data_IF_373612714072
#
_entry.id   IF_373612714072
#
_cell.length_a   1.000
_cell.length_b   1.000
_cell.length_c   1.000
_cell.angle_alpha   90.00
_cell.angle_beta   90.00
_cell.angle_gamma   90.00
#
_symmetry.space_group_name_H-M   'P 1'
#
loop_
_entity.id
_entity.type
_entity.pdbx_description
1 polymer ?
#
# COMPACT_ATOMS: atom_id res chain seq x y z
N UNK A 1 -26.18 11.96 -5.18
CA UNK A 1 -25.53 11.09 -5.27
C UNK A 1 -24.39 12.00 -4.73
N UNK A 2 -23.37 10.87 -4.09
CA UNK A 2 -22.81 11.58 -2.88
C UNK A 2 -21.25 11.54 -4.03
N UNK A 3 -20.57 13.15 -4.00
CA UNK A 3 -19.25 13.38 -4.56
C UNK A 3 -18.71 12.01 -4.62
N UNK A 4 -17.85 12.30 -3.33
CA UNK A 4 -16.98 11.39 -2.57
C UNK A 4 -17.56 9.94 -2.14
N UNK A 5 -17.15 8.84 -2.28
CA UNK A 5 -17.22 7.73 -1.17
C UNK A 5 -16.01 7.47 -0.58
N UNK A 6 -16.00 7.49 0.82
CA UNK A 6 -14.99 7.23 1.77
C UNK A 6 -15.28 5.93 1.89
N UNK A 7 -14.25 5.20 2.11
CA UNK A 7 -14.00 3.35 2.20
C UNK A 7 -13.11 3.50 4.06
N UNK A 8 -13.52 2.92 4.28
CA UNK A 8 -12.91 2.86 6.33
C UNK A 8 -12.93 1.46 6.50
N UNK A 9 -12.38 0.81 6.38
CA UNK A 9 -11.68 -0.44 7.14
C UNK A 9 -11.56 -0.31 8.48
N UNK A 10 -12.01 -0.99 9.41
CA UNK A 10 -11.89 -0.90 10.99
C UNK A 10 -11.74 -2.38 11.37
N UNK A 11 -10.27 -2.94 11.99
CA UNK A 11 -10.46 -3.68 13.20
C UNK A 11 -9.64 -3.14 14.06
N UNK A 12 -10.23 -3.56 15.54
CA UNK A 12 -9.77 -3.35 16.66
C UNK A 12 -9.54 -1.79 16.58
N UNK A 13 -10.38 -0.76 16.50
CA UNK A 13 -9.86 0.60 16.21
C UNK A 13 -10.05 1.34 17.02
N UNK A 14 -10.83 1.03 17.82
CA UNK A 14 -11.76 1.94 18.53
C UNK A 14 -10.75 3.06 19.64
N UNK A 15 -9.69 3.24 19.74
CA UNK A 15 -8.75 4.11 20.48
C UNK A 15 -8.72 5.61 19.43
N UNK A 16 -9.09 5.01 18.16
CA UNK A 16 -8.50 6.20 16.91
C UNK A 16 -9.76 6.62 16.03
N UNK A 17 -10.52 5.74 15.86
CA UNK A 17 -11.64 5.86 14.97
C UNK A 17 -12.66 7.02 15.09
N UNK A 18 -12.79 7.71 16.59
CA UNK A 18 -13.53 8.74 16.89
C UNK A 18 -13.19 9.99 16.27
N UNK A 19 -11.67 10.26 16.28
CA UNK A 19 -10.90 11.24 15.27
C UNK A 19 -10.98 11.12 13.75
N UNK A 20 -10.82 9.88 13.22
CA UNK A 20 -10.80 9.54 12.05
C UNK A 20 -12.28 10.09 11.09
N UNK A 21 -13.49 9.66 12.29
CA UNK A 21 -14.83 9.82 11.97
C UNK A 21 -15.29 11.11 12.34
N UNK A 22 -14.91 11.94 13.15
CA UNK A 22 -14.83 13.42 13.31
C UNK A 22 -14.34 14.52 12.02
N UNK A 23 -12.81 13.64 11.30
CA UNK A 23 -12.29 14.48 10.69
C UNK A 23 -12.98 14.29 9.50
N UNK A 24 -14.10 13.02 8.63
CA UNK A 24 -14.70 12.80 7.67
C UNK A 24 -15.95 13.75 7.76
N UNK A 25 -16.24 13.74 8.91
CA UNK A 25 -18.01 14.09 9.02
C UNK A 25 -17.83 15.86 9.16
N UNK A 26 -16.64 16.29 9.52
CA UNK A 26 -16.06 17.94 9.63
C UNK A 26 -15.85 18.49 7.86
N UNK A 27 -15.38 17.42 7.14
CA UNK A 27 -14.90 18.23 5.89
C UNK A 27 -15.61 19.71 5.38
N UNK A 28 -15.50 20.30 4.84
CA UNK A 28 -16.22 21.29 4.20
C UNK A 28 -16.92 21.15 2.73
N UNK A 29 -16.38 19.31 2.45
CA UNK A 29 -17.61 19.23 1.44
C UNK A 29 -18.45 18.33 2.33
N UNK A 30 -19.72 18.73 2.55
CA UNK A 30 -20.96 18.02 2.83
C UNK A 30 -21.46 16.57 1.69
N UNK A 31 -21.37 16.80 0.69
CA UNK A 31 -22.06 15.74 -0.53
C UNK A 31 -20.55 14.68 -0.29
N UNK A 32 -20.83 14.16 0.23
CA UNK A 32 -19.94 12.63 1.13
C UNK A 32 -21.12 11.01 1.39
N UNK A 33 -20.56 10.26 1.37
CA UNK A 33 -20.74 8.88 2.38
C UNK A 33 -19.19 8.41 2.49
N UNK A 34 -19.41 7.88 3.97
CA UNK A 34 -18.38 7.41 4.47
C UNK A 34 -18.62 5.93 4.80
N UNK A 35 -18.10 4.58 4.03
CA UNK A 35 -18.60 3.35 3.98
C UNK A 35 -17.45 2.56 5.40
N UNK A 36 -18.30 2.69 6.34
CA UNK A 36 -17.57 2.05 7.41
C UNK A 36 -17.53 0.10 7.20
N UNK A 37 -16.74 -0.71 7.13
CA UNK A 37 -16.33 -2.48 7.06
C UNK A 37 -16.20 -2.58 8.23
N UNK A 38 -16.40 -2.70 9.28
CA UNK A 38 -16.22 -3.49 10.79
C UNK A 38 -15.81 -5.18 10.70
N UNK A 39 -14.50 -5.70 9.90
CA UNK A 39 -13.73 -6.84 9.98
C UNK A 39 -13.62 -7.61 11.09
N UNK A 40 -14.44 -7.74 11.76
CA UNK A 40 -15.10 -8.65 12.92
C UNK A 40 -14.05 -7.95 14.09
N UNK A 41 -14.13 -7.08 14.71
CA UNK A 41 -13.51 -6.20 15.61
C UNK A 41 -13.89 -6.67 17.12
N UNK A 42 -13.04 -6.90 18.07
CA UNK A 42 -12.98 -8.07 19.33
C UNK A 42 -13.35 -6.69 20.59
N UNK A 43 -12.71 -5.01 20.05
CA UNK A 43 -12.64 -4.20 20.95
C UNK A 43 -14.37 -3.83 20.42
N UNK A 44 -14.30 -2.36 20.95
CA UNK A 44 -15.36 -1.71 21.39
C UNK A 44 -15.57 -0.46 19.62
N UNK A 45 -14.68 -0.83 18.65
CA UNK A 45 -14.76 -0.34 17.21
C UNK A 45 -16.24 -0.27 16.32
N UNK A 46 -17.00 -1.31 16.49
CA UNK A 46 -18.52 -2.01 15.87
C UNK A 46 -19.01 -0.91 16.83
N UNK A 47 -19.63 -0.72 18.28
CA UNK A 47 -20.41 0.17 18.68
C UNK A 47 -19.92 1.25 18.90
N UNK A 48 -18.76 1.97 18.56
CA UNK A 48 -18.55 3.12 18.15
C UNK A 48 -19.56 3.85 16.52
N UNK A 49 -18.46 2.82 15.62
CA UNK A 49 -19.25 2.60 14.38
C UNK A 49 -21.08 2.94 14.46
N UNK A 50 -21.64 2.13 15.00
CA UNK A 50 -23.53 2.45 15.46
C UNK A 50 -23.55 3.48 15.68
N UNK A 51 -22.39 4.00 16.83
CA UNK A 51 -23.18 5.54 17.68
C UNK A 51 -23.07 6.52 16.54
N UNK A 52 -22.20 6.40 15.58
CA UNK A 52 -22.04 7.37 14.32
C UNK A 52 -22.62 7.38 13.52
N UNK A 53 -23.46 6.70 12.68
CA UNK A 53 -24.27 5.68 11.95
C UNK A 53 -25.99 6.25 12.29
N UNK A 54 -26.54 6.19 13.59
CA UNK A 54 -27.22 6.92 14.40
C UNK A 54 -26.96 8.51 14.25
N UNK A 55 -26.16 8.71 14.53
CA UNK A 55 -25.85 10.23 14.41
C UNK A 55 -25.97 11.58 13.40
N UNK A 56 -25.27 10.60 11.93
CA UNK A 56 -25.00 11.06 11.08
C UNK A 56 -25.43 10.05 9.91
N UNK A 57 -26.37 10.16 9.15
CA UNK A 57 -26.70 9.25 7.78
C UNK A 57 -25.92 9.25 6.88
N UNK A 58 -24.68 10.22 6.73
CA UNK A 58 -23.56 9.97 5.67
C UNK A 58 -23.03 8.72 6.57
N UNK A 59 -22.77 8.00 7.67
CA UNK A 59 -22.19 6.85 7.96
C UNK A 59 -22.88 5.52 7.77
N UNK A 60 -22.41 4.52 6.88
CA UNK A 60 -22.69 3.60 6.66
C UNK A 60 -22.19 2.27 7.38
N UNK A 61 -22.31 1.54 8.28
CA UNK A 61 -21.99 0.61 9.02
C UNK A 61 -22.17 -0.86 8.33
N UNK A 62 -21.21 -1.81 7.73
CA UNK A 62 -21.21 -3.50 7.48
C UNK A 62 -20.20 -4.13 8.88
N UNK A 63 -20.84 -4.96 9.35
CA UNK A 63 -20.31 -5.64 10.28
C UNK A 63 -19.91 -6.98 9.54
N UNK A 64 -18.73 -7.51 9.65
CA UNK A 64 -18.33 -9.10 9.03
C UNK A 64 -18.60 -9.68 10.13
N UNK A 65 -18.94 -10.93 10.04
CA UNK A 65 -18.97 -12.60 11.24
C UNK A 65 -17.56 -13.17 11.53
N UNK A 66 -16.93 -13.05 10.77
CA UNK A 66 -15.06 -13.01 10.57
C UNK A 66 -14.62 -12.40 9.95
N UNK A 67 -13.00 -12.66 10.67
CA UNK A 67 -12.14 -11.52 9.97
C UNK A 67 -11.66 -11.89 8.59
N UNK A 68 -11.72 -11.39 7.47
CA UNK A 68 -11.20 -11.10 6.18
C UNK A 68 -9.94 -10.45 5.68
N UNK A 69 -9.72 -9.78 6.24
CA UNK A 69 -8.14 -8.48 6.05
C UNK A 69 -8.52 -7.56 5.59
N UNK A 70 -8.28 -6.47 5.76
CA UNK A 70 -8.51 -5.22 5.30
C UNK A 70 -8.52 -4.57 3.28
N UNK A 71 -8.38 -5.74 2.52
CA UNK A 71 -8.86 -6.02 1.32
C UNK A 71 -10.30 -6.01 0.85
N UNK A 72 -10.07 -7.08 2.00
CA UNK A 72 -11.96 -8.02 1.57
C UNK A 72 -12.76 -6.37 1.92
N UNK A 73 -12.24 -6.16 3.47
CA UNK A 73 -13.33 -5.05 4.17
C UNK A 73 -13.73 -4.10 2.98
N UNK A 74 -12.35 -3.50 2.31
CA UNK A 74 -12.36 -2.88 1.48
C UNK A 74 -13.08 -2.65 0.68
N UNK A 75 -12.98 -3.83 -0.28
CA UNK A 75 -14.06 -4.44 -1.24
C UNK A 75 -16.01 -4.50 -0.56
N UNK A 76 -15.97 -4.82 0.33
CA UNK A 76 -17.39 -4.89 0.47
C UNK A 76 -17.73 -3.10 0.78
N UNK A 77 -16.74 -2.35 0.77
CA UNK A 77 -17.28 -0.99 1.14
C UNK A 77 -17.44 0.28 -0.58
N UNK A 78 -16.28 -0.45 -1.16
CA UNK A 78 -16.50 0.00 -2.84
C UNK A 78 -17.36 -0.66 -3.29
N UNK A 79 -18.05 -1.98 -3.07
CA UNK A 79 -19.55 -2.86 -4.03
C UNK A 79 -20.37 -1.85 -3.51
N UNK A 80 -20.44 -1.20 -2.33
CA UNK A 80 -21.73 -0.15 -1.99
C UNK A 80 -21.04 1.48 -1.70
N UNK A 81 -20.18 2.06 -2.90
CA UNK A 81 -19.80 2.77 -3.23
C UNK A 81 -20.75 3.41 -4.43
N UNK A 82 -21.27 4.58 -3.87
CA UNK A 82 -21.88 5.17 -5.34
C UNK A 82 -21.73 6.53 -5.86
N UNK A 83 -20.62 6.89 -5.06
CA UNK A 83 -19.81 8.04 -5.17
C UNK A 83 -19.37 8.48 -6.76
N UNK A 84 -19.02 9.86 -7.25
CA UNK A 84 -18.18 9.79 -8.36
C UNK A 84 -17.04 9.65 -8.20
N UNK A 85 -16.27 9.86 -6.92
CA UNK A 85 -15.18 9.41 -6.66
C UNK A 85 -14.94 8.62 -5.54
N UNK A 86 -13.33 7.85 -5.33
CA UNK A 86 -13.74 7.06 -4.36
C UNK A 86 -12.68 7.80 -3.77
N UNK A 87 -12.28 7.80 -2.17
CA UNK A 87 -10.81 7.63 -1.59
C UNK A 87 -11.23 6.30 -0.55
N UNK A 88 -10.20 5.87 0.36
CA UNK A 88 -9.85 5.41 1.48
C UNK A 88 -9.35 6.27 2.66
N UNK A 89 -9.73 5.64 3.98
CA UNK A 89 -9.11 6.36 4.73
C UNK A 89 -9.04 5.80 6.07
N UNK A 90 -7.97 5.26 6.56
CA UNK A 90 -7.75 4.10 7.66
C UNK A 90 -8.02 4.50 8.78
N UNK A 91 -8.52 3.62 9.32
CA UNK A 91 -9.43 4.09 10.51
C UNK A 91 -8.60 4.44 12.03
N UNK A 92 -7.65 4.76 11.63
CA UNK A 92 -6.11 5.78 12.70
C UNK A 92 -5.38 6.65 12.00
N UNK A 93 -6.13 7.13 11.19
CA UNK A 93 -5.50 7.97 10.49
C UNK A 93 -6.40 9.27 10.18
N UNK A 94 -6.57 10.76 9.70
CA UNK A 94 -7.66 11.55 9.85
C UNK A 94 -7.11 12.52 8.41
N UNK A 95 -8.02 13.13 8.19
CA UNK A 95 -7.92 14.19 7.23
C UNK A 95 -7.91 16.11 7.88
N UNK A 96 -7.53 16.84 6.88
CA UNK A 96 -7.60 18.06 7.19
C UNK A 96 -9.02 18.68 6.57
N UNK A 97 -9.46 19.90 7.07
CA UNK A 97 -11.04 20.03 7.17
C UNK A 97 -11.43 20.37 5.59
N UNK A 98 -10.88 20.81 4.97
CA UNK A 98 -10.41 21.25 3.39
C UNK A 98 -9.97 19.90 2.40
N UNK A 99 -9.85 18.64 2.91
CA UNK A 99 -8.92 18.00 2.17
C UNK A 99 -9.86 17.57 1.34
N UNK A 100 -10.89 17.03 1.00
CA UNK A 100 -12.08 16.46 0.29
C UNK A 100 -12.19 17.23 -0.85
N UNK A 101 -12.75 18.98 -0.35
CA UNK A 101 -12.61 19.82 -1.21
C UNK A 101 -11.58 20.11 -2.34
N UNK A 102 -10.10 20.40 -1.55
CA UNK A 102 -9.07 20.54 -2.27
C UNK A 102 -8.97 19.15 -3.76
N UNK A 103 -9.33 18.16 -3.12
CA UNK A 103 -9.77 16.85 -3.69
C UNK A 103 -10.12 17.21 -5.16
N UNK A 104 -11.91 17.98 -5.05
CA UNK A 104 -12.80 17.83 -5.86
C UNK A 104 -12.40 18.81 -7.08
N UNK A 105 -11.46 20.15 -6.47
CA UNK A 105 -11.06 21.32 -7.26
C UNK A 105 -10.43 20.68 -8.13
N UNK A 106 -9.63 19.72 -7.62
CA UNK A 106 -7.67 19.14 -8.63
C UNK A 106 -8.46 18.20 -9.75
N UNK A 107 -9.92 17.49 -9.16
CA UNK A 107 -10.31 16.71 -10.68
C UNK A 107 -11.07 17.68 -11.91
N UNK A 108 -9.86 17.36 -12.83
CA UNK A 108 -10.49 17.81 -14.39
C UNK A 108 -10.96 16.77 -15.14
N UNK A 109 -11.56 16.80 -16.06
CA UNK A 109 -11.99 16.25 -17.77
C UNK A 109 -10.65 15.05 -17.74
N UNK A 110 -9.53 15.17 -17.64
CA UNK A 110 -8.42 14.28 -17.62
C UNK A 110 -7.86 14.14 -16.85
N UNK A 111 -7.60 14.12 -15.50
CA UNK A 111 -7.43 13.90 -14.30
C UNK A 111 -8.44 12.45 -13.20
N UNK A 112 -7.35 11.40 -13.25
CA UNK A 112 -8.54 10.65 -13.00
C UNK A 112 -8.18 10.05 -11.80
N UNK A 113 -6.62 10.29 -10.72
CA UNK A 113 -6.33 10.10 -9.56
C UNK A 113 -5.80 11.79 -9.23
N UNK A 114 -6.43 12.05 -8.06
CA UNK A 114 -5.76 13.15 -7.20
C UNK A 114 -4.94 12.65 -6.02
N UNK A 115 -3.87 12.70 -5.45
CA UNK A 115 -3.21 12.14 -4.56
C UNK A 115 -3.02 13.52 -3.59
N UNK A 116 -2.99 13.22 -2.11
CA UNK A 116 -3.22 14.04 -0.71
C UNK A 116 -1.77 14.58 -0.69
N UNK A 117 -1.78 15.55 0.06
CA UNK A 117 -0.15 15.64 0.64
C UNK A 117 -0.34 14.60 1.56
N UNK A 118 0.47 14.46 2.30
CA UNK A 118 0.16 13.08 3.61
C UNK A 118 1.57 13.79 4.65
N UNK A 119 1.19 14.19 5.68
CA UNK A 119 1.71 14.25 7.11
C UNK A 119 2.15 13.24 7.76
N UNK A 120 3.10 12.69 7.98
CA UNK A 120 3.40 11.48 9.23
C UNK A 120 3.22 12.41 10.47
N UNK A 121 2.26 12.10 11.17
CA UNK A 121 2.10 12.04 12.36
C UNK A 121 2.93 11.13 13.88
N UNK A 122 3.74 11.46 14.37
CA UNK A 122 4.47 10.70 15.81
C UNK A 122 3.58 10.49 17.04
N UNK A 123 3.66 10.13 17.58
CA UNK A 123 3.40 8.97 19.23
C UNK A 123 3.82 10.79 20.35
N UNK A 124 4.75 11.19 19.78
CA UNK A 124 5.73 13.09 20.59
C UNK A 124 4.42 13.62 19.70
N UNK A 125 4.18 13.80 19.07
CA UNK A 125 3.15 14.40 18.62
C UNK A 125 4.13 15.80 17.37
N UNK A 126 5.38 15.42 16.86
CA UNK A 126 5.91 15.73 15.87
C UNK A 126 5.60 15.40 14.95
N UNK A 127 5.56 15.82 13.40
CA UNK A 127 4.79 16.26 12.26
C UNK A 127 6.17 16.09 11.04
N UNK A 128 5.78 15.22 10.26
CA UNK A 128 7.05 15.02 8.98
C UNK A 128 5.98 15.13 7.48
N UNK A 129 6.28 15.92 6.62
CA UNK A 129 5.73 15.82 5.55
C UNK A 129 6.80 14.72 4.52
N UNK A 130 5.83 14.09 4.28
CA UNK A 130 6.25 12.65 2.96
C UNK A 130 6.94 13.47 2.00
N UNK A 131 8.65 12.78 2.12
CA UNK A 131 9.35 13.68 1.04
C UNK A 131 9.01 13.04 -0.57
N UNK A 132 7.90 14.10 -1.25
CA UNK A 132 7.93 13.49 -2.47
C UNK A 132 8.35 14.62 -3.16
N UNK A 133 8.84 14.71 -4.21
CA UNK A 133 9.01 15.43 -5.38
C UNK A 133 7.94 16.66 -5.50
N UNK A 134 7.87 17.73 -5.67
CA UNK A 134 6.98 18.73 -6.57
C UNK A 134 6.13 18.56 -7.72
N UNK A 135 5.15 18.56 -8.20
CA UNK A 135 4.71 17.82 -9.59
C UNK A 135 3.22 18.50 -9.49
N UNK A 136 2.79 19.00 -10.60
CA UNK A 136 1.79 19.68 -10.85
C UNK A 136 0.69 17.94 -10.92
N UNK A 137 0.94 17.60 -12.11
CA UNK A 137 0.31 16.34 -12.90
C UNK A 137 0.96 15.55 -13.58
N UNK A 138 1.02 14.06 -13.49
CA UNK A 138 2.07 12.80 -14.56
C UNK A 138 1.02 12.26 -14.73
N UNK A 139 1.56 11.67 -15.91
CA UNK A 139 0.79 10.68 -16.89
C UNK A 139 0.48 9.28 -15.84
N UNK A 140 -0.31 8.27 -16.47
CA UNK A 140 -0.64 6.84 -15.43
C UNK A 140 0.62 6.47 -15.49
N UNK A 141 1.38 5.83 -16.55
CA UNK A 141 2.39 5.26 -16.18
C UNK A 141 4.05 5.53 -15.88
N UNK A 142 4.06 7.22 -15.96
CA UNK A 142 4.77 7.52 -14.71
C UNK A 142 4.86 8.24 -13.48
N UNK A 143 3.45 7.72 -13.47
CA UNK A 143 3.07 7.37 -11.71
C UNK A 143 3.00 6.25 -11.40
N UNK A 144 2.97 5.36 -12.11
CA UNK A 144 3.17 3.82 -12.37
C UNK A 144 4.66 3.71 -11.65
N UNK A 145 5.50 4.39 -12.59
CA UNK A 145 6.73 3.94 -12.69
C UNK A 145 7.28 4.72 -10.95
N UNK A 146 7.35 5.75 -10.82
CA UNK A 146 7.50 6.50 -10.15
C UNK A 146 7.08 6.05 -7.77
N UNK A 147 5.72 5.29 -8.40
CA UNK A 147 5.26 4.31 -7.51
C UNK A 147 5.86 3.39 -6.92
N UNK A 148 6.67 2.82 -8.20
CA UNK A 148 7.53 1.62 -7.61
C UNK A 148 8.81 1.77 -6.73
N UNK A 149 8.96 3.17 -6.73
CA UNK A 149 10.42 3.37 -5.71
C UNK A 149 9.97 4.02 -4.50
N UNK A 150 8.04 4.39 -4.15
CA UNK A 150 7.91 5.28 -3.26
C UNK A 150 8.54 6.65 -3.33
N UNK A 151 8.59 7.45 -4.34
CA UNK A 151 8.75 8.28 -5.22
C UNK A 151 7.39 9.08 -4.99
N UNK A 152 6.32 8.69 -5.24
CA UNK A 152 5.15 8.78 -4.97
C UNK A 152 4.37 7.93 -4.01
N UNK A 153 3.68 8.56 -2.99
CA UNK A 153 2.80 7.46 -1.97
C UNK A 153 1.86 6.76 -2.87
N UNK A 154 0.63 6.36 -2.09
CA UNK A 154 -0.69 5.39 -2.52
C UNK A 154 -1.72 6.39 -1.59
N UNK A 155 -1.47 7.40 -1.39
CA UNK A 155 -2.68 8.12 -0.32
C UNK A 155 -3.45 8.62 -1.19
N UNK A 156 -4.72 8.54 -2.19
CA UNK A 156 -5.51 9.23 -3.10
C UNK A 156 -6.47 8.79 -3.32
N UNK A 157 -7.51 9.72 -3.93
CA UNK A 157 -8.72 9.73 -4.52
C UNK A 157 -8.71 9.20 -5.66
N UNK A 158 -9.89 8.18 -6.38
CA UNK A 158 -10.08 8.27 -7.90
C UNK A 158 -11.06 8.51 -8.68
N UNK A 159 -11.33 8.24 -10.01
CA UNK A 159 -12.76 7.78 -10.50
C UNK A 159 -13.19 6.95 -10.01
N UNK A 160 -14.69 6.97 -9.62
CA UNK A 160 -15.04 5.22 -9.29
C UNK A 160 -14.89 4.56 -10.29
N UNK A 161 -15.39 4.95 -11.41
CA UNK A 161 -15.20 3.79 -12.68
C UNK A 161 -14.19 2.87 -13.12
N UNK A 162 -12.79 3.39 -12.47
CA UNK A 162 -11.56 3.11 -12.61
C UNK A 162 -11.41 1.86 -11.51
N UNK A 163 -11.49 2.78 -10.02
CA UNK A 163 -11.58 1.73 -8.71
C UNK A 163 -12.66 0.56 -8.48
N UNK A 164 -13.88 0.28 -9.65
CA UNK A 164 -14.81 -0.67 -9.74
C UNK A 164 -14.03 -1.83 -10.76
N UNK A 165 -13.58 -1.05 -11.69
CA UNK A 165 -13.24 -2.17 -12.69
C UNK A 165 -11.53 -2.72 -12.34
N UNK A 166 -11.18 -1.86 -11.33
CA UNK A 166 -10.09 -2.71 -10.36
C UNK A 166 -9.86 -2.32 -9.14
N UNK A 167 -10.81 -3.88 -8.31
CA UNK A 167 -10.88 -3.74 -6.91
C UNK A 167 -9.59 -3.99 -6.15
N UNK A 168 -9.77 -4.62 -5.00
CA UNK A 168 -8.83 -4.84 -4.03
C UNK A 168 -8.36 -6.35 -4.57
N UNK A 169 -7.41 -6.63 -4.41
CA UNK A 169 -6.91 -8.00 -4.64
C UNK A 169 -6.91 -8.82 -3.36
N UNK A 170 -8.03 -9.54 -2.59
CA UNK A 170 -8.35 -10.10 -1.55
C UNK A 170 -8.10 -11.31 -1.10
N UNK A 171 -7.61 -12.40 -2.46
CA UNK A 171 -6.66 -13.01 -2.17
C UNK A 171 -5.24 -13.25 -1.29
N UNK A 172 -4.85 -11.63 -1.55
CA UNK A 172 -3.47 -11.70 0.07
C UNK A 172 -3.91 -11.03 0.95
N UNK A 173 -3.74 -11.09 2.07
CA UNK A 173 -3.91 -11.19 3.87
C UNK A 173 -3.44 -9.54 3.43
N UNK A 174 -2.39 -9.49 3.25
CA UNK A 174 -1.28 -8.41 2.90
C UNK A 174 -0.67 -7.42 1.83
N UNK A 175 -0.44 -6.78 1.57
CA UNK A 175 0.31 -5.54 0.36
C UNK A 175 -0.89 -6.00 -0.39
N UNK A 176 -2.32 -5.56 -0.52
CA UNK A 176 -3.20 -5.80 -2.03
C UNK A 176 -3.16 -4.04 -1.92
N UNK A 177 -3.34 -3.27 -1.10
CA UNK A 177 -3.21 -1.94 -1.04
C UNK A 177 -2.02 -1.07 -2.15
N UNK A 178 -1.34 -2.06 -1.64
CA UNK A 178 0.46 -1.16 -3.28
C UNK A 178 0.39 -1.61 -4.26
N UNK A 179 -0.31 -2.81 -4.49
CA UNK A 179 -0.57 -3.14 -5.63
C UNK A 179 -1.65 -2.92 -6.27
N UNK A 180 -2.69 -2.65 -5.76
CA UNK A 180 -4.51 -2.26 -6.14
C UNK A 180 -3.66 0.03 -6.76
N UNK A 181 -2.75 0.46 -5.90
CA UNK A 181 -2.43 2.05 -6.13
C UNK A 181 -1.58 1.95 -7.28
N UNK A 182 -0.70 0.85 -7.81
CA UNK A 182 0.25 1.21 -9.15
C UNK A 182 -0.67 0.87 -10.16
N UNK A 183 -1.91 -0.48 -10.15
CA UNK A 183 -2.64 -0.22 -10.62
C UNK A 183 -3.61 0.95 -11.28
N UNK A 184 -4.21 1.46 -10.40
CA UNK A 184 -4.76 2.50 -10.36
C UNK A 184 -3.70 3.74 -11.15
N UNK A 185 -3.24 3.90 -11.06
CA UNK A 185 -1.87 4.67 -11.64
C UNK A 185 -1.48 4.80 -13.12
N UNK A 186 -1.74 3.25 -13.52
CA UNK A 186 -1.04 3.08 -14.56
C UNK A 186 -2.93 3.44 -15.36
N UNK A 187 -4.01 2.94 -14.55
CA UNK A 187 -5.12 3.05 -15.78
C UNK A 187 -5.26 4.63 -15.54
N UNK A 188 -4.82 5.47 -15.34
CA UNK A 188 -5.38 6.79 -15.07
C UNK A 188 -4.58 7.36 -16.07
N UNK A 189 -5.39 8.27 -16.83
CA UNK A 189 -5.15 9.06 -17.64
C UNK A 189 -3.89 10.37 -17.39
N UNK A 190 -4.41 10.84 -16.18
CA UNK A 190 -3.43 11.82 -15.31
C UNK A 190 -3.69 11.74 -14.03
N UNK A 191 -2.57 11.56 -13.09
CA UNK A 191 -2.15 11.29 -11.64
C UNK A 191 -1.94 12.79 -10.96
N UNK A 192 -2.26 13.54 -10.43
CA UNK A 192 -1.85 15.20 -10.12
C UNK A 192 -2.34 15.36 -8.41
N UNK A 193 -1.52 16.29 -8.03
CA UNK A 193 -2.00 16.36 -6.39
C UNK A 193 -2.58 17.39 -5.87
N UNK A 194 -2.86 17.26 -4.78
CA UNK A 194 -3.93 18.35 -4.08
C UNK A 194 -3.10 19.12 -3.03
N UNK A 195 -3.66 20.48 -2.50
CA UNK A 195 -3.43 20.73 -1.63
C UNK A 195 -3.71 19.99 -0.10
N UNK A 196 -4.97 19.22 -0.49
CA UNK A 196 -5.86 18.56 0.95
C UNK A 196 -4.47 17.88 1.68
N UNK A 197 -4.28 17.61 2.98
CA UNK A 197 -3.74 17.08 3.94
C UNK A 197 -4.44 15.39 4.71
N UNK A 198 -3.93 14.52 4.27
CA UNK A 198 -4.02 13.62 4.76
C UNK A 198 -2.70 13.33 6.12
N UNK A 199 -3.12 12.87 7.11
CA UNK A 199 -2.38 12.79 8.35
C UNK A 199 -2.46 11.47 8.37
N UNK A 200 -1.16 10.63 8.76
CA UNK A 200 -0.93 9.53 8.42
C UNK A 200 -0.08 9.30 10.15
N UNK A 201 -0.99 8.24 11.01
CA UNK A 201 -0.66 8.07 11.98
C UNK A 201 0.54 6.97 12.05
N UNK A 202 1.67 7.48 13.24
CA UNK A 202 2.96 6.60 12.99
C UNK A 202 2.82 6.19 14.99
N UNK A 203 2.54 4.99 14.74
CA UNK A 203 2.42 4.30 16.37
C UNK A 203 3.23 2.89 16.23
N UNK A 204 3.63 2.04 17.60
CA UNK A 204 4.35 0.95 17.63
C UNK A 204 3.72 -0.17 17.40
N UNK A 205 2.24 -0.23 17.23
CA UNK A 205 1.65 -1.04 17.07
C UNK A 205 1.13 -1.78 15.72
N UNK A 206 1.87 -0.76 14.70
CA UNK A 206 1.47 -0.23 12.87
C UNK A 206 1.87 -1.81 12.39
N UNK A 207 0.65 -2.94 12.11
CA UNK A 207 1.78 -3.76 10.82
C UNK A 207 2.85 -4.00 10.44
N UNK A 208 3.37 -2.90 10.24
CA UNK A 208 4.71 -3.05 9.27
C UNK A 208 5.97 -2.97 10.47
N UNK A 209 5.61 -2.69 11.54
CA UNK A 209 7.23 -2.84 12.60
C UNK A 209 6.97 -3.81 13.26
N UNK A 210 6.11 -4.87 13.15
CA UNK A 210 6.72 -6.39 13.43
C UNK A 210 7.62 -7.18 12.83
N UNK A 211 8.07 -7.41 13.10
CA UNK A 211 9.36 -9.20 12.75
C UNK A 211 8.18 -10.44 12.58
N UNK A 212 7.98 -10.61 11.25
CA UNK A 212 7.00 -11.79 11.08
C UNK A 212 7.42 -12.67 9.47
N UNK A 213 7.20 -13.51 9.63
CA UNK A 213 7.48 -14.71 8.17
C UNK A 213 6.22 -13.30 7.23
N UNK A 214 5.37 -13.55 7.98
CA UNK A 214 4.29 -12.70 7.33
C UNK A 214 4.90 -10.79 6.11
N UNK A 215 6.42 -10.75 6.63
CA UNK A 215 6.62 -9.58 5.47
C UNK A 215 7.26 -10.50 4.40
N UNK A 216 7.36 -11.74 3.97
CA UNK A 216 8.22 -12.50 3.40
C UNK A 216 6.55 -12.47 2.35
N UNK A 217 5.29 -12.54 2.44
CA UNK A 217 4.04 -12.43 1.56
C UNK A 217 4.44 -11.55 0.58
N UNK A 218 5.30 -10.15 0.64
CA UNK A 218 5.30 -9.17 -0.11
C UNK A 218 5.71 -9.64 -1.41
N UNK A 219 6.72 -10.79 -1.37
CA UNK A 219 7.26 -11.14 -2.53
C UNK A 219 6.13 -11.75 -3.56
N UNK A 220 5.23 -12.78 -2.54
CA UNK A 220 4.24 -12.94 -3.23
C UNK A 220 2.93 -12.22 -3.74
N UNK A 221 2.80 -10.86 -3.24
CA UNK A 221 1.97 -9.83 -3.76
C UNK A 221 2.79 -9.32 -5.09
N UNK A 222 4.21 -9.11 -5.30
CA UNK A 222 4.92 -8.53 -6.36
C UNK A 222 4.35 -9.58 -7.40
N UNK A 223 4.68 -11.03 -7.21
CA UNK A 223 4.58 -11.88 -8.56
C UNK A 223 2.82 -12.03 -8.76
N UNK A 224 1.69 -11.98 -7.77
CA UNK A 224 0.71 -11.69 -8.28
C UNK A 224 0.33 -10.49 -9.13
N UNK A 225 0.61 -9.05 -8.90
CA UNK A 225 0.97 -7.79 -9.32
C UNK A 225 1.58 -7.93 -11.13
N UNK A 226 2.62 -8.73 -11.25
CA UNK A 226 3.16 -9.00 -12.68
C UNK A 226 2.32 -9.96 -13.06
N UNK A 227 1.79 -10.63 -12.87
CA UNK A 227 0.62 -11.84 -13.27
C UNK A 227 -0.18 -10.87 -13.96
N UNK A 228 -0.86 -9.73 -13.24
CA UNK A 228 -1.69 -8.69 -13.57
C UNK A 228 -1.32 -8.10 -14.62
N UNK A 229 -0.10 -7.06 -14.40
CA UNK A 229 0.56 -6.19 -15.46
C UNK A 229 0.68 -7.02 -16.75
N UNK A 230 0.90 -8.65 -17.03
CA UNK A 230 1.13 -8.95 -18.17
C UNK A 230 -0.28 -9.51 -18.62
N UNK A 231 -1.35 -9.53 -18.23
CA UNK A 231 -2.84 -9.98 -18.31
C UNK A 231 -3.20 -8.45 -18.93
N UNK A 232 -3.08 -6.95 -18.12
CA UNK A 232 -3.37 -5.69 -19.23
C UNK A 232 -2.35 -5.74 -20.26
N UNK A 233 -1.50 -6.32 -20.24
CA UNK A 233 -0.46 -6.08 -21.66
C UNK A 233 -0.14 -4.31 -21.83
N UNK A 234 0.68 -4.55 -20.40
CA UNK A 234 1.48 -3.48 -20.16
C UNK A 234 2.85 -3.38 -21.03
N UNK A 235 3.61 -2.07 -21.48
CA UNK A 235 4.69 -1.67 -22.16
C UNK A 235 6.06 -2.81 -21.59
N UNK A 236 6.82 -3.18 -22.47
CA UNK A 236 7.57 -3.89 -22.36
C UNK A 236 8.70 -3.15 -21.64
N UNK A 237 8.61 -1.83 -21.34
CA UNK A 237 9.31 -0.93 -20.72
C UNK A 237 8.99 -0.96 -18.75
N UNK A 238 7.45 -0.77 -19.07
CA UNK A 238 7.44 -0.94 -17.82
C UNK A 238 7.40 -2.66 -17.23
N UNK A 239 7.52 -3.25 -17.71
CA UNK A 239 7.56 -4.56 -17.52
C UNK A 239 8.78 -4.50 -16.59
N UNK A 240 9.50 -3.98 -17.87
CA UNK A 240 11.41 -4.49 -17.23
C UNK A 240 11.57 -3.54 -16.13
N UNK A 241 10.80 -2.21 -15.30
CA UNK A 241 10.78 -1.42 -14.45
C UNK A 241 10.76 -2.70 -13.23
N UNK A 242 9.37 -3.08 -13.24
CA UNK A 242 8.85 -4.16 -12.36
C UNK A 242 9.79 -5.50 -12.08
N UNK A 243 10.24 -6.18 -13.18
CA UNK A 243 10.88 -7.00 -12.50
C UNK A 243 11.87 -6.67 -12.31
N UNK A 244 12.69 -5.20 -12.01
CA UNK A 244 13.71 -5.28 -11.49
C UNK A 244 13.95 -4.34 -10.38
N UNK A 245 12.36 -4.05 -10.19
CA UNK A 245 11.94 -3.80 -8.80
C UNK A 245 11.97 -5.40 -7.91
N UNK A 246 11.23 -6.39 -8.42
CA UNK A 246 11.01 -8.13 -7.88
C UNK A 246 11.97 -8.32 -7.69
N UNK A 247 13.00 -8.36 -8.29
CA UNK A 247 14.55 -8.74 -7.69
C UNK A 247 15.05 -7.64 -7.05
N UNK A 248 15.23 -6.49 -6.66
CA UNK A 248 15.61 -5.34 -5.94
C UNK A 248 14.94 -5.86 -4.37
N UNK A 249 13.34 -6.51 -4.72
CA UNK A 249 12.56 -6.54 -3.20
C UNK A 249 13.20 -7.79 -3.13
N UNK A 250 13.50 -8.49 -3.78
CA UNK A 250 14.03 -10.36 -3.06
C UNK A 250 15.49 -9.93 -2.31
N UNK A 251 16.24 -9.56 -2.94
CA UNK A 251 17.74 -9.35 -2.43
C UNK A 251 17.30 -8.20 -1.07
N UNK A 252 16.69 -6.95 -0.82
CA UNK A 252 15.71 -6.59 0.12
C UNK A 252 15.17 -7.12 1.14
N UNK A 253 14.47 -8.48 0.88
CA UNK A 253 13.84 -9.33 2.17
C UNK A 253 14.70 -10.11 2.44
N UNK A 254 16.34 -10.71 1.30
CA UNK A 254 17.31 -11.31 1.79
C UNK A 254 17.74 -10.57 2.75
N UNK A 255 17.88 -9.31 2.96
CA UNK A 255 19.16 -8.53 4.36
C UNK A 255 17.99 -8.40 5.89
N UNK A 256 16.48 -8.36 5.55
CA UNK A 256 15.72 -8.40 6.27
C UNK A 256 15.84 -10.06 7.22
N UNK A 257 15.65 -11.24 6.68
CA UNK A 257 16.09 -12.40 6.76
C UNK A 257 17.56 -12.40 7.46
N UNK A 258 18.43 -12.00 6.97
CA UNK A 258 19.68 -12.06 7.30
C UNK A 258 19.64 -10.92 8.82
N UNK A 259 18.73 -10.27 9.27
CA UNK A 259 19.24 -9.51 10.31
C UNK A 259 18.46 -10.47 11.29
N UNK A 260 17.33 -10.76 11.19
CA UNK A 260 16.40 -10.72 12.04
C UNK A 260 15.78 -12.59 12.06
N UNK A 261 16.73 -13.19 11.23
CA UNK A 261 16.33 -14.82 11.20
C UNK A 261 16.61 -15.45 12.92
N UNK A 262 16.84 -15.04 13.98
CA UNK A 262 17.23 -15.46 15.29
C UNK A 262 15.89 -15.35 16.15
N UNK A 263 15.43 -13.65 15.08
CA UNK A 263 13.76 -13.73 16.03
C UNK A 263 12.41 -14.96 15.56
N UNK A 264 12.90 -15.39 14.26
CA UNK A 264 11.92 -16.11 13.50
C UNK A 264 12.32 -17.74 13.88
N UNK A 265 11.09 -18.34 14.49
CA UNK A 265 10.78 -19.59 14.67
C UNK A 265 11.58 -20.55 13.44
N UNK A 266 11.83 -21.96 13.81
CA UNK A 266 12.69 -22.58 12.87
C UNK A 266 11.30 -22.84 11.16
N UNK A 267 10.28 -23.17 11.54
CA UNK A 267 9.14 -23.34 10.81
C UNK A 267 9.34 -21.55 10.07
N UNK A 268 8.94 -20.87 10.39
CA UNK A 268 9.09 -18.92 9.70
C UNK A 268 10.18 -19.16 9.18
N UNK A 269 11.70 -19.41 9.43
CA UNK A 269 12.39 -19.63 8.48
C UNK A 269 12.68 -20.53 7.40
N UNK A 270 12.25 -21.35 7.37
CA UNK A 270 11.70 -22.57 6.59
C UNK A 270 10.71 -21.92 5.31
N UNK A 271 9.92 -21.68 5.84
CA UNK A 271 9.25 -20.57 5.01
C UNK A 271 8.87 -19.60 4.05
N UNK A 272 10.06 -18.58 5.10
CA UNK A 272 10.81 -17.43 4.49
C UNK A 272 11.53 -18.30 3.01
N UNK A 273 13.15 -18.76 3.30
CA UNK A 273 13.41 -19.43 2.37
C UNK A 273 12.70 -20.14 1.44
N UNK A 274 11.39 -20.34 1.59
CA UNK A 274 10.51 -21.21 0.51
C UNK A 274 10.22 -20.03 -0.59
N UNK A 275 9.44 -18.99 0.29
CA UNK A 275 8.86 -18.04 -0.46
C UNK A 275 10.41 -17.44 -1.41
N UNK A 276 11.41 -16.77 -1.05
CA UNK A 276 11.93 -16.34 -1.36
C UNK A 276 12.61 -17.35 -2.78
N UNK A 277 13.13 -18.87 -2.51
CA UNK A 277 13.53 -19.74 -3.68
C UNK A 277 12.48 -19.58 -4.67
N UNK A 278 11.14 -19.49 -4.57
CA UNK A 278 10.11 -19.86 -5.47
C UNK A 278 10.03 -18.22 -6.45
N UNK A 279 10.28 -16.72 -5.61
CA UNK A 279 10.68 -15.64 -6.58
C UNK A 279 11.78 -15.76 -6.90
N UNK A 280 12.58 -16.33 -6.68
CA UNK A 280 14.31 -16.54 -7.24
C UNK A 280 14.20 -16.78 -8.37
N UNK A 281 13.34 -18.23 -8.58
CA UNK A 281 12.99 -19.00 -9.81
C UNK A 281 11.87 -18.05 -10.55
N UNK A 282 10.85 -17.29 -10.30
CA UNK A 282 10.21 -17.03 -10.87
C UNK A 282 10.36 -16.06 -11.70
N UNK A 283 10.99 -14.52 -11.40
CA UNK A 283 11.59 -13.75 -11.95
C UNK A 283 12.68 -14.01 -12.82
N UNK A 284 11.78 -13.16 -13.96
CA UNK A 284 12.27 -13.13 -15.52
C UNK A 284 13.70 -12.25 -15.68
N UNK A 285 14.85 -12.92 -15.80
CA UNK A 285 16.23 -12.25 -15.61
C UNK A 285 16.44 -11.33 -16.49
N UNK A 286 15.90 -11.75 -18.14
CA UNK A 286 15.73 -11.41 -19.04
C UNK A 286 15.87 -9.68 -18.90
N UNK A 287 14.59 -9.71 -18.21
CA UNK A 287 13.52 -8.42 -18.13
C UNK A 287 14.45 -7.31 -16.36
N UNK A 288 15.24 -8.57 -16.00
CA UNK A 288 16.07 -7.52 -15.06
C UNK A 288 17.04 -6.04 -15.66
N UNK A 289 17.64 -5.27 -15.38
CA UNK A 289 18.19 -4.17 -15.22
C UNK A 289 19.82 -4.99 -15.49
N UNK A 290 20.43 -4.94 -16.92
CA UNK A 290 22.26 -5.80 -16.26
C UNK A 290 23.01 -5.47 -15.74
N UNK A 291 22.87 -4.07 -15.99
CA UNK A 291 23.78 -3.43 -14.46
C UNK A 291 23.48 -3.93 -13.19
N UNK A 292 22.20 -4.07 -12.39
CA UNK A 292 21.90 -4.50 -11.38
C UNK A 292 22.62 -6.22 -11.37
N UNK A 293 21.93 -6.83 -12.53
CA UNK A 293 22.96 -8.53 -12.67
C UNK A 293 23.98 -8.54 -12.53
N UNK A 294 24.84 -7.43 -12.71
CA UNK A 294 26.22 -8.03 -12.71
C UNK A 294 26.59 -7.33 -10.90
N UNK A 295 26.15 -6.69 -10.51
CA UNK A 295 26.49 -5.99 -9.09
C UNK A 295 26.78 -7.21 -8.11
N UNK A 296 27.67 -7.46 -7.71
CA UNK A 296 27.83 -8.65 -6.37
C UNK A 296 26.72 -8.07 -5.28
N UNK A 297 25.86 -9.06 -4.87
CA UNK A 297 24.63 -8.98 -4.05
C UNK A 297 23.53 -9.35 -4.74
N UNK A 298 23.48 -8.70 -5.97
CA UNK A 298 22.86 -9.08 -7.22
C UNK A 298 22.79 -9.95 -8.29
N UNK A 299 23.36 -10.91 -8.13
CA UNK A 299 24.14 -11.82 -9.45
C UNK A 299 23.06 -12.92 -8.61
N UNK A 300 22.44 -13.37 -10.00
CA UNK A 300 21.07 -14.30 -9.61
C UNK A 300 21.77 -15.86 -9.74
N UNK A 301 22.71 -16.23 -9.86
CA UNK A 301 23.72 -17.17 -9.51
C UNK A 301 22.65 -18.69 -10.24
N UNK A 302 21.85 -18.58 -10.90
CA UNK A 302 21.21 -20.05 -12.02
C UNK A 302 22.13 -20.48 -12.56
N UNK A 303 22.17 -22.03 -12.57
CA UNK A 303 20.51 -22.48 -11.67
C UNK A 303 21.04 -23.08 -10.09
N UNK A 304 21.38 -22.52 -9.06
CA UNK A 304 22.25 -22.99 -8.04
C UNK A 304 21.78 -22.02 -6.59
N UNK A 305 20.71 -22.45 -6.52
CA UNK A 305 19.71 -21.42 -5.06
C UNK A 305 20.88 -21.61 -4.04
N UNK A 306 21.56 -22.53 -3.75
CA UNK A 306 22.83 -22.45 -2.71
C UNK A 306 24.05 -20.97 -3.21
N UNK A 307 23.97 -21.23 -4.18
CA UNK A 307 25.25 -20.26 -4.44
C UNK A 307 24.70 -18.91 -4.36
N UNK A 308 23.32 -18.93 -4.82
CA UNK A 308 23.01 -17.27 -4.65
C UNK A 308 22.79 -16.94 -3.26
N UNK A 309 22.71 -17.94 -2.09
CA UNK A 309 22.63 -17.66 -0.80
C UNK A 309 23.33 -17.53 -0.46
N UNK A 310 24.51 -18.52 -0.53
CA UNK A 310 26.27 -18.10 -0.55
C UNK A 310 26.69 -16.72 -0.52
N UNK A 311 26.44 -16.24 -1.86
CA UNK A 311 26.55 -14.85 -1.90
C UNK A 311 25.76 -13.93 -1.18
N UNK A 312 24.74 -13.83 -1.04
CA UNK A 312 23.97 -13.03 -0.17
C UNK A 312 24.38 -12.82 1.51
N UNK A 313 24.93 -14.43 1.86
CA UNK A 313 25.36 -13.84 2.93
C UNK A 313 26.99 -13.49 3.03
N UNK A 314 27.67 -13.64 2.21
CA UNK A 314 28.96 -12.89 2.06
C UNK A 314 28.57 -11.46 1.90
N UNK A 315 27.93 -11.00 0.91
CA UNK A 315 27.55 -9.57 0.50
C UNK A 315 27.02 -8.78 1.87
N UNK A 316 26.21 -9.43 2.83
CA UNK A 316 25.55 -8.83 3.93
C UNK A 316 26.59 -8.91 4.85
N UNK A 317 27.44 -9.77 5.19
CA UNK A 317 28.36 -9.73 5.89
C UNK A 317 29.41 -8.73 5.66
N UNK A 318 29.75 -8.62 4.64
CA UNK A 318 31.06 -7.46 4.30
C UNK A 318 30.32 -6.28 4.59
N UNK A 319 29.01 -6.03 4.40
CA UNK A 319 28.64 -5.06 4.29
C UNK A 319 27.95 -4.25 6.05
N UNK A 320 27.87 -5.65 7.00
CA UNK A 320 28.08 -5.18 8.15
C UNK A 320 29.20 -4.95 8.96
N UNK A 321 30.45 -5.10 7.99
CA UNK A 321 31.83 -4.97 8.66
C UNK A 321 31.87 -3.30 8.62
N UNK A 322 31.28 -2.83 7.57
CA UNK A 322 31.42 -1.50 7.20
C UNK A 322 29.95 -0.11 7.69
N UNK A 323 29.40 -1.37 8.47
CA UNK A 323 27.94 -0.14 9.09
C UNK A 323 26.89 -0.13 7.96
N UNK A 324 27.04 -0.49 7.33
CA UNK A 324 26.05 -0.65 6.09
C UNK A 324 24.80 -1.35 5.71
N UNK A 325 24.65 -2.35 6.88
CA UNK A 325 23.25 -3.52 6.70
C UNK A 325 22.32 -2.25 7.59
N UNK A 326 21.62 -0.93 7.08
CA UNK A 326 20.32 -0.12 7.20
C UNK A 326 19.29 -0.76 6.39
N UNK A 327 18.05 -1.10 7.51
CA UNK A 327 16.97 -1.38 6.42
C UNK A 327 16.16 -0.27 5.89
N UNK A 328 15.82 -0.20 4.72
CA UNK A 328 15.08 0.64 3.95
C UNK A 328 14.17 1.23 5.11
N UNK A 329 14.13 2.10 5.75
CA UNK A 329 13.07 2.88 6.64
C UNK A 329 11.39 3.38 5.51
#
# INVERSE_FOLDING_TARGET
MPKISILVAVYNSAAYLPQCLDSLLGQTLHDIEVLCVDDSSTDNSLAILRDYAERDRRVKVFALDENHGIAFARNVALSNASGEFICFVDSDDWLDPNALESVCKTFTDDVDSVLFQVVLHYADGSEKVYPMPPFEALSGERAFVDSLTWKIHGVYAIRAAIHHAYPYDDALRTYSDENITRIHYLKSRKVAVCEGVYYYRQHSSSTTHRVSVRRFDYLLANERMRCQLVAMGISEANLRCYETLRWQNLVGLYLFYYLHRHELSSTDRQEALSIMRHVWQTVHLQQVSPSLRRKFGYIPFRPSWFLFRFQEELYFTLRALVGRNKEAK
#
